data_IF_810284511675
#
_entry.id   IF_810284511675
#
_cell.length_a   1.000
_cell.length_b   1.000
_cell.length_c   1.000
_cell.angle_alpha   90.00
_cell.angle_beta   90.00
_cell.angle_gamma   90.00
#
_symmetry.space_group_name_H-M   'P 1'
#
loop_
_entity.id
_entity.type
_entity.pdbx_description
1 polymer ?
#
# COMPACT_ATOMS: atom_id res chain seq x y z
N UNK A 1 6.99 7.64 23.34
CA UNK A 1 6.30 7.57 22.49
C UNK A 1 6.66 7.62 20.94
N UNK A 2 6.48 7.22 19.88
CA UNK A 2 6.67 7.55 18.29
C UNK A 2 5.62 7.47 17.56
N UNK A 3 5.78 8.63 16.97
CA UNK A 3 4.35 8.77 16.00
C UNK A 3 4.39 9.65 14.38
N UNK A 4 3.90 9.54 13.80
CA UNK A 4 3.97 9.76 12.10
C UNK A 4 2.69 10.66 11.76
N UNK A 5 3.21 11.91 12.03
CA UNK A 5 2.01 12.59 10.99
C UNK A 5 2.96 13.13 9.22
N UNK A 6 1.45 12.68 8.81
CA UNK A 6 1.25 12.94 7.16
C UNK A 6 0.39 14.10 7.06
N UNK A 7 0.93 15.21 6.25
CA UNK A 7 -0.27 16.41 5.96
C UNK A 7 0.05 16.50 4.57
N UNK A 8 -1.32 17.34 4.15
CA UNK A 8 -0.99 17.35 2.19
C UNK A 8 -1.97 18.67 2.65
N UNK A 9 -1.43 20.09 1.95
CA UNK A 9 -2.24 21.43 2.06
C UNK A 9 -2.08 21.92 0.34
N UNK A 10 -2.94 23.30 0.12
CA UNK A 10 -2.40 24.05 -0.76
C UNK A 10 -0.86 24.90 -0.52
N UNK A 11 -0.21 24.86 -0.79
CA UNK A 11 1.26 25.16 -1.22
C UNK A 11 1.29 26.76 -0.28
N UNK A 12 1.98 26.97 0.50
CA UNK A 12 2.07 28.91 1.25
C UNK A 12 3.46 28.38 2.16
N UNK A 13 4.00 29.97 1.83
CA UNK A 13 5.34 30.38 3.19
C UNK A 13 5.07 30.02 4.41
N UNK A 14 5.63 29.32 5.13
CA UNK A 14 5.82 29.03 6.64
C UNK A 14 4.96 27.79 7.35
N UNK A 15 4.49 27.17 6.21
CA UNK A 15 3.78 25.36 6.62
C UNK A 15 5.26 24.68 7.49
N UNK A 16 6.24 24.49 7.10
CA UNK A 16 6.98 23.65 7.52
C UNK A 16 7.32 24.34 9.13
N UNK A 17 6.96 25.71 9.27
CA UNK A 17 7.54 26.07 10.79
C UNK A 17 6.30 26.74 11.39
N UNK A 18 5.00 26.43 11.30
CA UNK A 18 4.02 26.22 11.68
C UNK A 18 3.80 24.26 12.23
N UNK A 19 4.17 23.64 11.14
CA UNK A 19 4.13 22.56 11.91
C UNK A 19 5.61 22.28 12.98
N UNK A 20 6.72 22.65 12.89
CA UNK A 20 7.42 22.61 13.77
C UNK A 20 7.56 23.00 15.65
N UNK A 21 7.09 24.25 15.23
CA UNK A 21 6.66 25.05 16.48
C UNK A 21 5.55 24.15 17.17
N UNK A 22 4.84 24.09 16.84
CA UNK A 22 3.39 22.79 16.96
C UNK A 22 4.04 21.63 17.74
N UNK A 23 5.23 21.42 17.02
CA UNK A 23 5.60 19.88 17.68
C UNK A 23 6.63 20.35 18.96
N UNK A 24 7.40 21.28 19.11
CA UNK A 24 8.39 21.99 19.82
C UNK A 24 7.46 22.18 20.97
N UNK A 25 5.98 23.18 20.94
CA UNK A 25 5.17 23.62 22.25
C UNK A 25 4.62 22.30 22.61
N UNK A 26 4.70 21.35 21.71
CA UNK A 26 4.44 19.60 22.55
C UNK A 26 5.65 18.99 23.40
N UNK A 27 6.72 19.13 22.87
CA UNK A 27 8.02 18.82 23.34
C UNK A 27 8.09 17.66 23.41
N UNK A 28 7.60 17.85 21.73
CA UNK A 28 8.07 16.70 20.56
C UNK A 28 9.87 17.07 19.92
N UNK A 29 10.46 15.66 19.91
CA UNK A 29 11.90 16.17 19.20
C UNK A 29 11.48 14.99 17.86
N UNK A 30 11.67 15.83 16.67
CA UNK A 30 11.28 15.39 14.97
C UNK A 30 12.77 14.62 14.89
N UNK A 31 12.57 13.36 14.80
CA UNK A 31 13.76 11.93 14.32
C UNK A 31 13.82 12.36 12.73
N UNK A 32 12.91 12.46 12.14
CA UNK A 32 12.84 12.43 10.76
C UNK A 32 12.21 13.44 9.75
N UNK A 33 11.99 14.00 8.48
CA UNK A 33 11.05 15.16 8.25
C UNK A 33 11.41 14.80 6.81
N UNK A 34 10.55 14.99 5.94
CA UNK A 34 10.93 15.02 5.00
C UNK A 34 9.83 15.96 4.39
N UNK A 35 9.89 16.53 3.49
CA UNK A 35 8.67 17.54 3.00
C UNK A 35 8.49 18.14 0.96
N UNK A 36 7.71 18.49 0.41
CA UNK A 36 7.57 18.29 -1.13
C UNK A 36 6.65 19.20 -1.63
N UNK A 37 7.11 20.42 -2.15
CA UNK A 37 5.93 21.51 -2.71
C UNK A 37 5.61 21.00 -4.21
N UNK A 38 4.79 20.27 -4.82
CA UNK A 38 4.46 20.23 -6.17
C UNK A 38 4.12 21.40 -7.18
N UNK A 39 5.17 22.16 -8.05
CA UNK A 39 4.41 23.09 -8.33
C UNK A 39 3.72 22.66 -9.81
N UNK A 40 3.29 21.61 -9.90
CA UNK A 40 2.12 21.35 -11.08
C UNK A 40 0.75 21.44 -10.20
N UNK A 41 0.66 21.34 -9.00
CA UNK A 41 -0.80 20.87 -8.17
C UNK A 41 -0.42 22.19 -7.32
N UNK A 42 0.26 22.59 -6.79
CA UNK A 42 0.60 23.91 -6.00
C UNK A 42 0.11 23.08 -4.78
N UNK A 43 0.39 21.96 -4.27
CA UNK A 43 0.19 21.28 -2.91
C UNK A 43 1.11 20.83 -2.65
N UNK A 44 1.56 21.42 -1.13
CA UNK A 44 2.20 20.81 -0.50
C UNK A 44 2.46 19.54 0.19
N UNK A 45 2.95 18.39 0.52
CA UNK A 45 3.37 17.33 1.67
C UNK A 45 4.36 17.01 2.24
N UNK A 46 3.72 16.99 3.43
CA UNK A 46 4.96 16.63 4.54
C UNK A 46 4.77 15.40 5.26
N UNK A 47 5.55 14.23 5.64
CA UNK A 47 5.86 13.31 6.68
C UNK A 47 6.69 13.74 7.16
N UNK A 48 6.28 14.28 8.66
CA UNK A 48 7.07 14.09 10.16
C UNK A 48 7.07 12.36 11.02
N UNK A 49 7.99 12.23 11.30
CA UNK A 49 7.94 11.16 12.12
C UNK A 49 8.66 11.94 13.69
N UNK A 50 8.59 11.85 14.66
CA UNK A 50 9.07 12.20 15.91
C UNK A 50 8.01 11.38 17.39
N UNK A 51 9.19 11.73 18.57
CA UNK A 51 8.64 11.14 19.32
C UNK A 51 8.71 12.33 20.49
N UNK A 52 7.36 11.84 21.52
CA UNK A 52 7.18 12.56 22.23
C UNK A 52 6.24 11.95 23.73
N UNK A 53 5.47 12.89 24.22
CA UNK A 53 4.73 12.13 25.27
C UNK A 53 4.98 11.27 26.65
N UNK A 54 5.81 10.82 26.32
CA UNK A 54 6.39 10.47 28.00
C UNK A 54 5.86 9.25 28.10
N UNK A 55 5.16 8.72 29.46
CA UNK A 55 4.47 8.32 29.87
C UNK A 55 3.00 8.27 29.74
N UNK A 56 2.62 9.54 29.20
CA UNK A 56 0.98 10.16 29.22
C UNK A 56 0.31 9.31 28.27
N UNK A 57 -0.83 8.95 28.95
CA UNK A 57 -1.87 7.61 28.21
C UNK A 57 -2.45 8.62 26.61
N UNK A 58 -3.04 10.11 27.38
CA UNK A 58 -3.23 10.92 26.89
C UNK A 58 -2.75 12.06 25.76
N UNK A 59 -1.65 11.52 25.41
CA UNK A 59 -1.11 12.46 24.63
C UNK A 59 -1.59 12.12 22.93
N UNK A 60 -1.85 11.23 22.96
CA UNK A 60 -2.14 10.79 21.11
C UNK A 60 -3.40 11.90 20.78
N UNK A 61 -4.39 11.66 22.15
CA UNK A 61 -5.72 12.53 21.86
C UNK A 61 -5.70 14.25 21.93
N UNK A 62 -4.49 14.57 22.78
CA UNK A 62 -3.86 16.01 22.69
C UNK A 62 -3.30 16.68 21.58
N UNK A 63 -2.68 15.59 20.95
CA UNK A 63 -2.17 15.81 19.41
C UNK A 63 -2.93 16.11 18.75
N UNK A 64 -3.94 15.25 19.07
CA UNK A 64 -5.10 15.32 17.82
C UNK A 64 -5.63 16.41 17.84
N UNK A 65 -6.45 16.62 18.82
CA UNK A 65 -7.05 18.26 19.00
C UNK A 65 -6.39 18.86 18.97
N UNK A 66 -5.39 19.50 19.18
CA UNK A 66 -4.27 20.71 19.19
C UNK A 66 -3.92 20.88 17.67
N UNK A 67 -3.77 19.78 16.55
CA UNK A 67 -3.82 19.58 15.76
C UNK A 67 -4.62 20.12 14.44
N UNK A 68 -5.70 19.59 14.57
CA UNK A 68 -7.46 19.79 14.11
C UNK A 68 -7.57 21.42 13.98
N UNK A 69 -6.81 21.91 15.02
CA UNK A 69 -7.07 23.70 14.72
C UNK A 69 -6.08 24.28 13.49
N UNK A 70 -5.08 23.69 13.52
CA UNK A 70 -3.82 24.10 12.53
C UNK A 70 -4.08 23.44 11.21
N UNK A 71 -4.72 22.26 10.85
CA UNK A 71 -5.10 21.87 10.12
C UNK A 71 -5.97 22.30 9.01
N UNK A 72 -7.35 23.01 9.91
CA UNK A 72 -8.05 23.34 9.73
C UNK A 72 -7.92 24.75 9.03
N UNK A 73 -7.39 25.88 9.85
CA UNK A 73 -6.36 26.84 9.66
C UNK A 73 -5.96 26.84 8.18
N UNK A 74 -5.71 26.07 7.97
CA UNK A 74 -4.62 25.71 6.73
C UNK A 74 -4.92 24.45 5.62
N UNK A 75 -6.17 24.22 6.05
CA UNK A 75 -6.57 23.15 4.77
C UNK A 75 -6.05 22.07 4.66
N UNK A 76 -5.45 21.44 5.54
CA UNK A 76 -5.00 20.48 5.67
C UNK A 76 -5.69 19.30 5.82
N UNK A 77 -5.71 18.06 4.49
CA UNK A 77 -5.57 16.39 5.10
C UNK A 77 -4.53 15.95 6.00
N UNK A 78 -4.73 15.46 6.70
CA UNK A 78 -3.77 14.79 7.61
C UNK A 78 -4.23 13.62 8.24
N UNK A 79 -2.98 13.11 8.99
CA UNK A 79 -3.19 11.89 9.53
C UNK A 79 -2.26 11.61 10.61
N UNK A 80 -2.51 10.69 11.52
CA UNK A 80 -1.26 10.74 12.67
C UNK A 80 -1.03 9.22 13.43
N UNK A 81 -0.30 8.71 13.05
CA UNK A 81 -0.58 7.51 13.81
C UNK A 81 0.67 6.95 14.86
N UNK A 82 0.51 5.80 15.60
CA UNK A 82 1.38 5.62 16.80
C UNK A 82 2.04 4.84 16.05
N UNK A 83 3.73 4.49 15.64
CA UNK A 83 4.85 3.80 14.90
C UNK A 83 4.75 2.13 15.52
N UNK A 84 4.01 2.11 17.13
CA UNK A 84 4.10 0.68 17.30
C UNK A 84 2.84 0.14 17.01
N UNK A 85 1.81 0.58 16.17
CA UNK A 85 0.89 0.06 16.36
C UNK A 85 0.60 -0.77 14.61
N UNK A 86 0.88 -1.65 14.10
CA UNK A 86 0.88 -2.24 13.07
C UNK A 86 -0.48 -2.70 12.07
N UNK A 87 -0.41 -1.77 10.80
CA UNK A 87 -1.60 -2.33 10.31
C UNK A 87 -2.47 -3.07 10.44
N UNK A 88 -3.76 -3.48 10.08
CA UNK A 88 -4.12 -4.83 10.06
C UNK A 88 -4.42 -5.19 8.57
N UNK A 89 -4.42 -6.05 8.16
CA UNK A 89 -4.51 -6.34 6.36
C UNK A 89 -5.06 -7.21 6.56
N UNK A 90 -5.97 -7.57 5.16
CA UNK A 90 -6.73 -8.66 4.19
C UNK A 90 -5.75 -8.73 3.14
N UNK A 91 -5.06 -9.75 2.69
CA UNK A 91 -4.12 -10.27 1.60
C UNK A 91 -5.45 -11.36 0.94
N UNK A 92 -5.55 -10.76 -0.94
CA UNK A 92 -6.09 -11.06 -1.56
C UNK A 92 -5.75 -12.12 -2.71
N UNK A 93 -5.95 -13.51 -2.48
CA UNK A 93 -5.07 -14.23 -3.52
C UNK A 93 -5.60 -15.11 -4.60
N UNK A 94 -5.05 -15.58 -5.82
CA UNK A 94 -6.01 -16.21 -6.57
C UNK A 94 -5.06 -18.10 -6.40
N UNK A 95 -4.30 -18.51 -7.58
CA UNK A 95 -3.66 -19.49 -7.71
C UNK A 95 -2.71 -19.18 -7.52
N UNK A 96 -1.75 -18.39 -7.97
CA UNK A 96 -0.61 -17.93 -7.63
C UNK A 96 0.01 -17.55 -6.46
N UNK A 97 1.18 -17.94 -5.65
CA UNK A 97 1.08 -17.83 -4.35
C UNK A 97 2.42 -17.37 -3.64
N UNK A 98 3.53 -16.76 -4.98
CA UNK A 98 4.89 -16.05 -4.76
C UNK A 98 4.32 -14.96 -4.30
N UNK A 99 3.35 -14.21 -4.40
CA UNK A 99 3.68 -12.78 -3.45
C UNK A 99 3.27 -13.36 -2.15
N UNK A 100 2.05 -13.94 -1.61
CA UNK A 100 1.68 -14.27 -0.66
C UNK A 100 2.64 -14.86 0.29
N UNK A 101 3.07 -15.62 -0.44
CA UNK A 101 4.38 -16.28 0.56
C UNK A 101 5.57 -15.23 0.60
N UNK A 102 5.98 -14.63 -0.22
CA UNK A 102 6.87 -13.41 0.33
C UNK A 102 6.38 -12.99 1.27
N UNK A 103 5.29 -12.28 1.16
CA UNK A 103 4.28 -11.11 1.89
C UNK A 103 4.59 -12.18 3.49
N UNK A 104 3.81 -13.39 3.84
CA UNK A 104 3.63 -14.02 5.02
C UNK A 104 5.16 -13.63 5.71
N UNK A 105 6.12 -14.63 4.87
CA UNK A 105 7.75 -14.70 5.51
C UNK A 105 8.48 -13.42 5.77
N UNK A 106 7.77 -12.18 4.99
CA UNK A 106 8.45 -10.53 5.69
C UNK A 106 8.03 -10.61 6.97
N UNK A 107 6.65 -10.63 6.73
CA UNK A 107 5.15 -10.22 8.20
C UNK A 107 5.92 -10.78 9.55
N UNK A 108 5.79 -12.27 9.57
CA UNK A 108 6.78 -12.93 10.43
C UNK A 108 8.19 -12.75 10.76
N UNK A 109 8.76 -11.86 9.75
CA UNK A 109 10.56 -12.03 10.41
C UNK A 109 10.61 -10.69 10.88
N UNK A 110 9.47 -9.70 10.63
CA UNK A 110 9.17 -8.33 11.09
C UNK A 110 10.08 -7.43 10.34
N UNK A 111 9.88 -7.89 9.10
CA UNK A 111 10.76 -7.21 7.68
C UNK A 111 9.41 -5.71 7.24
N UNK A 112 8.46 -6.65 7.65
CA UNK A 112 7.07 -5.87 7.19
C UNK A 112 6.22 -5.14 8.17
N UNK A 113 5.75 -4.14 8.71
CA UNK A 113 5.38 -3.46 9.78
C UNK A 113 3.63 -3.96 9.87
N UNK A 114 3.49 -5.34 9.59
CA UNK A 114 1.62 -5.33 8.90
C UNK A 114 1.09 -6.18 10.01
N UNK A 115 -0.14 -6.53 10.28
CA UNK A 115 -0.81 -8.04 11.10
C UNK A 115 -1.96 -7.83 10.16
N UNK A 116 -1.62 -9.57 9.52
CA UNK A 116 -1.93 -10.35 8.64
C UNK A 116 -3.44 -10.52 9.30
N UNK A 117 -4.40 -10.07 9.38
CA UNK A 117 -5.80 -10.73 9.87
C UNK A 117 -6.48 -11.39 8.99
N UNK A 118 -6.66 -11.49 7.60
CA UNK A 118 -7.37 -12.29 6.92
C UNK A 118 -6.32 -12.68 5.74
N UNK A 119 -6.64 -13.80 5.01
CA UNK A 119 -6.00 -13.75 3.70
C UNK A 119 -7.79 -14.41 3.40
N UNK A 120 -7.73 -13.91 2.13
CA UNK A 120 -9.24 -14.38 1.57
C UNK A 120 -9.13 -14.59 -0.39
N UNK A 121 -9.43 -16.06 -0.83
CA UNK A 121 -9.23 -16.47 -2.00
C UNK A 121 -10.36 -16.83 -2.64
N UNK A 122 -10.50 -16.68 -4.13
CA UNK A 122 -11.58 -17.54 -5.25
C UNK A 122 -10.62 -18.88 -5.28
N UNK A 123 -10.11 -19.48 -5.14
CA UNK A 123 -9.44 -20.86 -4.83
C UNK A 123 -9.59 -21.04 -3.60
N UNK A 124 -8.93 -22.55 -3.30
CA UNK A 124 -8.26 -23.29 -1.98
C UNK A 124 -7.03 -23.28 -2.43
N UNK A 125 -6.50 -23.49 -3.20
CA UNK A 125 -4.91 -23.95 -3.35
C UNK A 125 -3.93 -22.99 -2.04
N UNK A 126 -4.38 -22.27 -2.03
CA UNK A 126 -3.09 -21.31 -1.44
C UNK A 126 -3.85 -21.50 0.42
N UNK A 127 -4.74 -22.21 0.96
CA UNK A 127 -5.12 -22.83 2.37
C UNK A 127 -4.26 -23.43 3.11
N UNK A 128 -3.58 -24.33 2.74
CA UNK A 128 -2.31 -24.95 3.37
C UNK A 128 -1.00 -24.05 3.74
N UNK A 129 -0.96 -23.13 3.07
CA UNK A 129 0.20 -22.40 3.23
C UNK A 129 -0.39 -21.32 3.97
N UNK A 130 -1.21 -20.81 4.45
CA UNK A 130 -1.95 -19.61 5.23
C UNK A 130 -2.40 -20.52 6.67
N UNK A 131 -3.38 -21.95 6.31
CA UNK A 131 -3.21 -22.63 7.82
C UNK A 131 -2.11 -23.12 8.36
N UNK A 132 -0.83 -23.33 7.54
CA UNK A 132 0.46 -23.43 8.42
C UNK A 132 0.99 -22.01 9.48
N UNK A 133 0.52 -21.30 8.91
CA UNK A 133 0.72 -19.75 9.49
C UNK A 133 0.06 -19.21 10.89
N UNK A 134 -0.99 -20.01 10.72
CA UNK A 134 -1.88 -20.03 11.79
C UNK A 134 -2.59 -18.44 11.63
N UNK A 135 -3.51 -18.32 10.19
CA UNK A 135 -3.67 -16.95 9.90
C UNK A 135 -5.51 -18.10 9.16
N UNK A 136 -6.01 -16.51 9.51
CA UNK A 136 -7.64 -16.82 9.14
C UNK A 136 -7.60 -17.17 7.46
N UNK A 137 -8.78 -17.89 6.94
CA UNK A 137 -8.73 -18.14 5.63
C UNK A 137 -10.02 -18.27 5.20
N UNK A 138 -10.64 -17.32 3.94
CA UNK A 138 -11.63 -17.07 3.50
C UNK A 138 -11.62 -17.54 1.96
N UNK A 139 -12.41 -18.79 1.95
CA UNK A 139 -12.68 -18.91 0.48
C UNK A 139 -13.73 -18.56 -0.05
N UNK A 140 -13.97 -17.48 -1.13
CA UNK A 140 -14.82 -16.35 -1.77
C UNK A 140 -15.59 -17.49 -2.78
N UNK A 141 -16.93 -17.44 -3.17
CA UNK A 141 -17.28 -18.27 -4.29
C UNK A 141 -17.47 -17.04 -5.48
N UNK A 142 -17.04 -17.34 -6.64
CA UNK A 142 -16.77 -16.26 -7.90
C UNK A 142 -18.95 -16.42 -8.33
N UNK A 143 -19.43 -17.25 -8.14
CA UNK A 143 -21.08 -17.67 -8.58
C UNK A 143 -21.75 -16.43 -8.65
N UNK A 144 -21.54 -16.00 -7.49
CA UNK A 144 -22.20 -14.33 -7.09
C UNK A 144 -21.47 -13.30 -6.45
N UNK A 145 -20.85 -12.65 -7.90
CA UNK A 145 -20.00 -11.49 -7.87
C UNK A 145 -20.30 -10.64 -6.46
N UNK A 146 -21.58 -10.30 -6.89
CA UNK A 146 -21.98 -9.03 -5.57
C UNK A 146 -22.14 -9.91 -3.97
N UNK A 147 -22.16 -10.72 -4.01
CA UNK A 147 -22.23 -11.58 -2.60
C UNK A 147 -21.17 -11.83 -2.14
N UNK A 148 -20.69 -11.83 -3.14
CA UNK A 148 -18.72 -11.98 -2.98
C UNK A 148 -18.17 -10.58 -2.07
N UNK A 149 -18.61 -9.86 -3.02
CA UNK A 149 -17.85 -8.06 -2.62
C UNK A 149 -18.65 -7.92 -1.41
N UNK A 150 -19.64 -8.21 -1.13
CA UNK A 150 -20.79 -7.98 0.17
C UNK A 150 -19.51 -8.76 1.55
N UNK A 151 -19.53 -9.85 0.97
CA UNK A 151 -18.92 -10.94 2.25
C UNK A 151 -17.36 -10.06 2.48
N UNK A 152 -16.78 -9.86 1.11
CA UNK A 152 -15.33 -8.86 1.79
C UNK A 152 -15.84 -7.68 2.71
N UNK A 153 -16.45 -7.28 2.30
CA UNK A 153 -16.57 -5.99 2.89
C UNK A 153 -17.09 -5.87 4.02
N UNK A 154 -18.05 -6.68 4.18
CA UNK A 154 -18.24 -7.18 6.00
C UNK A 154 -17.16 -7.74 6.33
N UNK A 155 -16.39 -8.23 6.13
CA UNK A 155 -15.00 -8.93 6.70
C UNK A 155 -14.00 -7.62 6.97
N UNK A 156 -13.66 -6.87 6.05
CA UNK A 156 -13.44 -5.67 6.31
C UNK A 156 -13.31 -5.04 7.70
N UNK A 157 -14.88 -4.63 7.60
CA UNK A 157 -15.17 -3.59 8.53
C UNK A 157 -15.42 -4.61 10.13
N UNK A 158 -15.80 -5.92 9.82
CA UNK A 158 -15.67 -6.51 11.42
C UNK A 158 -14.04 -7.09 11.65
N UNK A 159 -13.36 -6.91 10.77
CA UNK A 159 -11.74 -7.10 11.87
C UNK A 159 -10.88 -6.34 11.78
N UNK A 160 -11.56 -4.53 11.54
CA UNK A 160 -11.29 -3.68 11.37
C UNK A 160 -9.88 -3.64 10.51
N UNK A 161 -9.95 -4.12 9.09
CA UNK A 161 -8.84 -3.80 8.14
C UNK A 161 -8.30 -2.75 7.75
N UNK A 162 -7.14 -1.79 7.92
CA UNK A 162 -7.03 -1.32 7.26
C UNK A 162 -6.84 -0.44 5.71
N UNK A 163 -5.62 -1.89 5.17
CA UNK A 163 -5.69 -2.02 3.92
C UNK A 163 -5.69 -3.52 3.46
N UNK A 164 -6.16 -3.23 2.11
CA UNK A 164 -6.45 -4.77 1.37
C UNK A 164 -5.09 -4.52 0.31
N UNK A 165 -4.17 -6.33 0.26
CA UNK A 165 -3.12 -6.15 -0.99
C UNK A 165 -3.34 -7.75 -1.48
N UNK A 166 -4.06 -6.63 -2.99
CA UNK A 166 -3.83 -8.03 -4.14
C UNK A 166 -2.53 -8.55 -4.74
N UNK A 167 -2.52 -9.49 -3.68
CA UNK A 167 -1.33 -10.77 -4.11
C UNK A 167 -1.22 -11.20 -4.75
N UNK A 168 -1.58 -10.98 -6.64
CA UNK A 168 -1.89 -11.50 -7.67
C UNK A 168 -3.40 -12.05 -7.68
N UNK A 169 -4.14 -11.37 -7.14
CA UNK A 169 -5.74 -12.00 -6.97
C UNK A 169 -6.13 -11.57 -8.79
N UNK A 170 -6.70 -12.38 -9.13
CA UNK A 170 -6.76 -12.38 -11.05
C UNK A 170 -8.13 -11.74 -11.07
N UNK A 171 -9.46 -11.43 -10.45
CA UNK A 171 -10.69 -10.95 -10.54
C UNK A 171 -10.45 -9.45 -10.03
N UNK A 172 -11.44 -9.10 -11.31
CA UNK A 172 -11.40 -7.36 -11.48
C UNK A 172 -12.61 -6.97 -9.88
N UNK A 173 -11.66 -6.27 -9.24
CA UNK A 173 -12.80 -5.65 -7.32
C UNK A 173 -13.93 -4.56 -8.60
N UNK A 174 -14.76 -4.62 -8.00
CA UNK A 174 -16.70 -3.85 -8.18
C UNK A 174 -16.10 -1.94 -7.81
N UNK A 175 -16.96 -1.53 -8.16
CA UNK A 175 -16.78 -0.13 -8.45
C UNK A 175 -17.26 -0.03 -6.39
N UNK A 176 -18.25 -0.72 -6.62
CA UNK A 176 -18.39 -0.61 -4.84
C UNK A 176 -17.33 -0.68 -3.78
N UNK A 177 -16.74 -2.10 -4.17
CA UNK A 177 -15.48 -2.66 -2.96
C UNK A 177 -13.98 -0.68 -3.48
N UNK A 178 -14.01 -0.75 -4.20
CA UNK A 178 -12.93 0.20 -4.58
C UNK A 178 -13.33 1.78 -4.12
N UNK A 179 -14.06 2.30 -4.29
CA UNK A 179 -15.09 3.53 -4.15
C UNK A 179 -15.37 3.16 -2.02
N UNK A 180 -15.26 2.51 -1.48
CA UNK A 180 -15.20 2.12 -0.14
C UNK A 180 -13.78 2.30 0.51
N UNK A 181 -13.03 1.43 -0.29
CA UNK A 181 -11.22 1.95 -0.32
C UNK A 181 -10.31 2.36 -0.49
N UNK A 182 -10.79 4.16 -0.66
CA UNK A 182 -9.84 4.56 -1.75
C UNK A 182 -8.40 5.17 -1.05
N UNK A 183 -7.18 4.47 -1.86
CA UNK A 183 -6.07 4.63 -1.42
C UNK A 183 -5.96 3.57 -0.23
N UNK A 184 -6.52 2.81 -0.23
CA UNK A 184 -6.60 1.53 0.76
C UNK A 184 -6.54 0.30 0.00
N UNK A 185 -6.27 -0.10 -1.63
CA UNK A 185 -6.33 -1.26 -1.91
C UNK A 185 -5.32 -1.07 -2.79
N UNK A 186 -3.75 -1.81 -2.41
CA UNK A 186 -2.43 -1.88 -3.43
C UNK A 186 -2.44 -3.44 -3.97
N UNK A 187 -2.62 -2.95 -5.17
CA UNK A 187 -2.41 -4.05 -6.54
C UNK A 187 -1.04 -4.35 -7.02
N UNK A 188 -0.50 -5.34 -7.53
CA UNK A 188 0.66 -5.62 -7.92
C UNK A 188 0.21 -6.20 -9.48
N UNK A 189 0.72 -5.71 -10.28
CA UNK A 189 0.74 -5.94 -11.45
C UNK A 189 1.86 -6.31 -12.57
N UNK A 190 2.17 -7.11 -13.11
CA UNK A 190 3.14 -8.31 -13.60
C UNK A 190 3.79 -7.55 -15.21
N UNK A 191 3.05 -6.13 -15.36
CA UNK A 191 3.55 -5.49 -16.37
C UNK A 191 4.57 -4.18 -15.76
N UNK A 192 5.62 -3.75 -16.47
CA UNK A 192 6.03 -2.55 -16.24
C UNK A 192 5.18 -1.73 -17.34
N UNK A 193 3.96 -0.86 -16.46
CA UNK A 193 2.66 -0.15 -16.92
C UNK A 193 3.84 0.94 -17.74
N UNK A 194 3.05 1.74 -18.67
CA UNK A 194 1.82 1.63 -19.44
C UNK A 194 1.90 0.20 -20.11
N UNK A 195 3.20 -0.79 -20.31
CA UNK A 195 3.50 -1.73 -21.15
C UNK A 195 2.85 -3.10 -20.96
N UNK A 196 2.29 -3.67 -22.45
CA UNK A 196 1.97 -5.14 -22.14
C UNK A 196 0.73 -5.16 -20.92
N UNK A 197 -0.37 -4.63 -21.44
CA UNK A 197 -1.50 -5.03 -21.52
C UNK A 197 -2.20 -6.44 -21.68
N UNK A 198 -3.35 -6.61 -20.78
CA UNK A 198 -3.90 -8.23 -21.23
C UNK A 198 -3.47 -9.40 -20.77
N UNK A 199 -3.73 -10.62 -21.69
CA UNK A 199 -3.22 -11.95 -20.67
C UNK A 199 -1.86 -12.35 -21.75
N UNK A 200 -1.34 -13.29 -21.08
CA UNK A 200 0.12 -13.85 -21.37
C UNK A 200 1.10 -12.76 -21.74
N UNK A 201 1.51 -12.18 -20.78
CA UNK A 201 2.46 -10.75 -21.21
C UNK A 201 3.71 -11.34 -21.06
N UNK A 202 4.01 -12.48 -20.45
CA UNK A 202 5.46 -13.09 -21.17
C UNK A 202 5.90 -13.58 -22.36
N UNK A 203 4.82 -13.90 -22.76
CA UNK A 203 4.92 -14.95 -24.21
C UNK A 203 4.86 -13.12 -25.19
N UNK A 204 4.38 -12.30 -25.15
CA UNK A 204 3.97 -10.97 -25.75
C UNK A 204 5.74 -10.67 -25.51
N UNK A 205 6.31 -10.59 -24.31
CA UNK A 205 7.74 -10.25 -24.38
C UNK A 205 8.60 -10.82 -24.66
N UNK A 206 8.79 -12.44 -24.92
CA UNK A 206 9.40 -13.40 -25.64
C UNK A 206 9.24 -13.09 -27.22
N UNK A 207 7.96 -12.80 -27.77
CA UNK A 207 7.94 -12.38 -29.41
C UNK A 207 8.36 -11.43 -29.37
N UNK A 208 8.13 -10.30 -28.47
CA UNK A 208 8.72 -9.19 -28.97
C UNK A 208 10.44 -8.73 -28.38
N UNK A 209 10.81 -9.74 -27.70
CA UNK A 209 12.37 -9.92 -27.98
C UNK A 209 13.05 -8.55 -27.16
N UNK A 210 12.23 -8.56 -26.04
CA UNK A 210 12.23 -7.50 -24.68
C UNK A 210 13.81 -8.09 -23.90
N UNK A 211 14.46 -7.19 -23.57
CA UNK A 211 15.54 -7.17 -22.79
C UNK A 211 15.53 -6.57 -21.43
N UNK A 212 14.21 -5.90 -21.00
CA UNK A 212 13.66 -5.86 -19.56
C UNK A 212 12.20 -6.38 -19.31
N UNK A 213 12.07 -6.88 -18.43
CA UNK A 213 10.33 -6.90 -17.90
C UNK A 213 10.56 -6.28 -16.54
N UNK A 214 9.24 -5.98 -15.73
CA UNK A 214 9.30 -5.59 -15.07
C UNK A 214 8.06 -5.83 -14.38
N UNK A 215 7.78 -5.15 -13.14
CA UNK A 215 6.34 -5.38 -12.17
C UNK A 215 5.83 -3.56 -11.81
N UNK A 216 4.62 -3.10 -11.63
CA UNK A 216 3.97 -2.04 -10.93
C UNK A 216 2.95 -2.51 -9.84
N UNK A 217 3.51 -1.57 -8.79
CA UNK A 217 2.49 -2.12 -7.74
C UNK A 217 1.85 -0.67 -7.43
N UNK A 218 0.43 -0.32 -7.73
CA UNK A 218 -0.20 1.18 -7.51
C UNK A 218 -1.62 0.74 -6.80
N UNK A 219 -2.40 1.82 -6.55
CA UNK A 219 -3.35 1.82 -5.67
C UNK A 219 -4.60 1.44 -6.94
N UNK A 220 -5.37 0.63 -6.57
CA UNK A 220 -6.81 0.08 -7.21
C UNK A 220 -7.60 1.19 -7.57
N UNK A 221 -8.40 1.78 -8.54
CA UNK A 221 -9.16 2.17 -8.52
C UNK A 221 -10.10 1.82 -9.45
N UNK A 222 -11.35 2.46 -9.73
CA UNK A 222 -12.27 1.53 -10.68
C UNK A 222 -12.32 2.17 -12.00
N UNK A 223 -10.87 2.41 -12.32
CA UNK A 223 -10.54 2.26 -13.56
C UNK A 223 -9.18 1.35 -13.89
N UNK A 224 -9.06 -0.42 -14.13
CA UNK A 224 -8.46 -0.71 -14.09
C UNK A 224 -6.95 -0.80 -14.53
N UNK A 225 -5.92 -1.31 -13.28
CA UNK A 225 -4.25 -0.55 -13.90
C UNK A 225 -4.00 1.01 -14.30
N UNK A 226 -4.78 0.92 -14.19
CA UNK A 226 -4.72 2.91 -14.01
C UNK A 226 -4.43 3.94 -13.16
N UNK A 227 -4.62 2.96 -11.71
CA UNK A 227 -4.26 4.06 -10.30
C UNK A 227 -3.18 4.54 -10.07
N UNK A 228 -3.31 5.01 -9.15
CA UNK A 228 -1.76 5.78 -8.71
C UNK A 228 -0.31 4.84 -8.82
N UNK A 229 0.59 4.95 -9.02
CA UNK A 229 1.74 4.32 -9.41
C UNK A 229 2.50 4.44 -8.00
N UNK A 230 2.93 3.61 -7.49
CA UNK A 230 3.34 3.49 -6.18
C UNK A 230 4.15 3.14 -6.17
N UNK A 231 5.14 1.93 -6.63
CA UNK A 231 6.59 1.29 -6.93
C UNK A 231 6.70 0.79 -8.39
N UNK A 232 7.55 0.49 -8.97
CA UNK A 232 7.46 -0.13 -10.10
C UNK A 232 9.50 -0.96 -10.35
N UNK A 233 9.58 -1.77 -10.42
CA UNK A 233 10.99 -2.82 -10.88
C UNK A 233 10.99 -3.15 -12.10
N UNK A 234 12.16 -3.28 -12.50
CA UNK A 234 12.80 -4.15 -13.91
C UNK A 234 13.66 -5.04 -13.66
N UNK A 235 13.84 -6.21 -14.19
CA UNK A 235 14.73 -7.07 -14.07
C UNK A 235 15.32 -7.05 -16.16
N UNK A 236 16.51 -7.35 -15.98
CA UNK A 236 17.37 -7.40 -16.81
C UNK A 236 17.23 -9.16 -17.64
N UNK A 237 16.47 -8.92 -18.75
CA UNK A 237 16.56 -10.51 -19.66
C UNK A 237 17.36 -10.94 -20.77
N UNK A 238 17.53 -12.24 -21.44
CA UNK A 238 18.10 -11.85 -22.51
C UNK A 238 17.97 -13.47 -23.29
N UNK A 239 18.01 -13.00 -24.76
CA UNK A 239 17.51 -13.94 -25.79
C UNK A 239 17.41 -15.54 -25.77
N UNK A 240 18.23 -15.84 -24.87
CA UNK A 240 18.29 -17.07 -24.06
C UNK A 240 16.81 -17.63 -23.37
N UNK A 241 16.38 -16.80 -22.69
CA UNK A 241 15.17 -17.15 -21.66
C UNK A 241 14.46 -17.83 -22.53
N UNK A 242 13.42 -18.56 -22.50
CA UNK A 242 12.60 -19.15 -22.75
C UNK A 242 10.96 -18.06 -21.75
N UNK A 243 9.86 -18.24 -22.07
CA UNK A 243 8.43 -17.88 -21.53
C UNK A 243 8.30 -18.24 -19.94
N UNK A 244 9.08 -19.55 -19.66
CA UNK A 244 9.16 -20.22 -18.64
C UNK A 244 9.76 -19.63 -17.62
N UNK A 245 11.27 -19.05 -18.03
CA UNK A 245 12.21 -18.58 -17.75
C UNK A 245 11.90 -16.90 -16.93
N UNK A 246 11.01 -16.47 -17.94
CA UNK A 246 10.71 -14.67 -18.09
C UNK A 246 9.75 -14.38 -16.96
N UNK A 247 8.35 -15.83 -16.74
CA UNK A 247 7.64 -15.96 -15.92
C UNK A 247 8.21 -16.05 -14.63
N UNK A 248 9.10 -16.60 -14.55
CA UNK A 248 10.35 -17.13 -13.12
C UNK A 248 10.46 -15.53 -13.00
N UNK A 249 11.25 -14.79 -13.20
CA UNK A 249 12.00 -13.74 -13.14
C UNK A 249 11.02 -12.73 -12.96
N UNK A 250 9.76 -12.76 -13.29
CA UNK A 250 8.63 -12.11 -13.30
C UNK A 250 8.34 -12.26 -11.96
N UNK A 251 7.97 -13.13 -11.47
CA UNK A 251 7.47 -13.12 -10.40
C UNK A 251 8.34 -12.52 -9.20
N UNK A 252 10.14 -13.14 -8.86
CA UNK A 252 10.63 -11.98 -8.41
C UNK A 252 10.98 -10.67 -8.00
N UNK A 253 10.15 -10.14 -9.58
CA UNK A 253 9.91 -8.58 -9.23
C UNK A 253 9.11 -8.50 -9.05
N UNK A 254 7.91 -9.15 -8.95
CA UNK A 254 6.26 -8.40 -8.32
C UNK A 254 6.69 -8.93 -6.78
N UNK A 255 7.10 -9.76 -5.98
CA UNK A 255 7.46 -9.82 -5.02
C UNK A 255 8.14 -8.96 -4.39
N UNK A 256 9.31 -8.24 -4.70
CA UNK A 256 10.09 -7.24 -4.57
C UNK A 256 9.08 -6.05 -4.45
N UNK A 257 8.32 -5.75 -5.50
CA UNK A 257 7.66 -4.00 -5.88
C UNK A 257 6.79 -4.72 -4.91
N UNK A 258 5.86 -5.34 -4.56
CA UNK A 258 5.08 -5.31 -3.81
C UNK A 258 5.26 -5.66 -2.40
N UNK A 259 6.01 -5.85 -2.11
CA UNK A 259 5.92 -5.99 -0.56
C UNK A 259 7.20 -4.54 -0.30
N UNK A 260 7.48 -3.88 -1.09
CA UNK A 260 8.26 -2.27 -0.83
C UNK A 260 6.72 -1.30 -0.82
N UNK A 261 5.90 -1.77 -2.21
CA UNK A 261 4.93 -0.51 -1.90
C UNK A 261 4.04 -1.07 -0.69
N UNK A 262 3.59 -2.29 -0.23
CA UNK A 262 2.80 -2.30 1.15
C UNK A 262 4.12 -2.41 2.43
N UNK A 263 5.12 -2.23 2.49
CA UNK A 263 6.18 -1.38 3.56
C UNK A 263 6.19 0.40 3.57
N UNK A 264 6.05 0.94 2.15
CA UNK A 264 5.87 1.88 2.10
C UNK A 264 4.42 2.57 2.58
N UNK A 265 3.80 1.80 2.42
CA UNK A 265 1.96 2.35 3.17
C UNK A 265 1.97 1.61 4.54
N UNK A 266 2.34 0.80 4.55
CA UNK A 266 2.42 0.84 6.66
C UNK A 266 3.03 1.71 7.05
N UNK A 267 4.29 2.25 6.70
CA UNK A 267 5.29 2.91 6.85
C UNK A 267 4.67 4.51 7.07
N UNK A 268 3.51 5.13 6.33
CA UNK A 268 2.42 6.17 6.47
C UNK A 268 3.97 6.88 5.39
N UNK A 269 4.10 6.44 4.14
CA UNK A 269 5.90 7.20 3.20
C UNK A 269 4.82 7.44 1.92
N UNK A 270 3.41 7.41 2.01
CA UNK A 270 2.83 7.55 0.57
C UNK A 270 1.73 8.13 0.90
N UNK A 271 1.88 9.89 -0.36
CA UNK A 271 0.59 10.42 -0.07
C UNK A 271 0.18 10.30 -1.18
N UNK A 272 -1.15 10.98 -1.74
CA UNK A 272 -1.81 10.90 -2.40
C UNK A 272 -1.68 12.42 -3.41
N UNK A 273 -1.66 12.19 -4.80
CA UNK A 273 -1.54 13.05 -5.36
C UNK A 273 -2.62 13.76 -6.89
N UNK A 274 -3.79 13.74 -6.68
CA UNK A 274 -4.64 13.44 -8.09
C UNK A 274 -4.15 11.38 -7.98
N UNK A 275 -3.76 11.69 -9.55
CA UNK A 275 -3.23 10.26 -10.03
C UNK A 275 -1.93 10.12 -10.22
N UNK A 276 -1.60 10.33 -9.22
CA UNK A 276 0.07 9.68 -8.84
C UNK A 276 0.42 10.10 -7.45
N UNK A 277 1.16 9.40 -7.03
CA UNK A 277 1.66 9.32 -5.59
C UNK A 277 3.16 10.39 -5.19
N UNK A 278 3.23 10.81 -4.08
CA UNK A 278 4.16 11.01 -3.22
C UNK A 278 4.73 10.38 -2.49
N UNK A 279 6.05 9.45 -2.43
CA UNK A 279 6.76 8.60 -1.54
C UNK A 279 7.76 9.10 -1.10
N UNK A 280 8.02 8.76 0.17
CA UNK A 280 9.12 9.35 1.13
C UNK A 280 9.88 8.41 1.68
N UNK A 281 11.33 8.66 1.26
CA UNK A 281 12.49 7.02 1.22
C UNK A 281 12.96 7.05 2.35
#
# INVERSE_FOLDING_TARGET
>A
MEFILNLSCPDKAGLVRIVSNWLYDKNCNIIDSDQFGDPKSSNFFMRVHFQGGGNNPNFEDDLVKSFSNIANRHQMSWGLWVTNVKPKVMIMVSKQDHCLVDLLYRAKNGELPISIALVASNHEDTYPIVAAEGIDFLHVSLDDKLKMEQELLSEIQRRDIDFVILARYMQILGATVCSQLPGRIINIHHSFLPGFKGARPYHQAFDRGVKLIGATAHYVTTDLDEGPIIEQGIERVDHRMDTKTLAAVGRDIERIVLAKAVRYHAEHRILLNGHRTIVFH
#
